data_IF_510180135199
#
_entry.id   IF_510180135199
#
_cell.length_a   1.000
_cell.length_b   1.000
_cell.length_c   1.000
_cell.angle_alpha   90.00
_cell.angle_beta   90.00
_cell.angle_gamma   90.00
#
_symmetry.space_group_name_H-M   'P 1'
#
loop_
_entity.id
_entity.type
_entity.pdbx_description
1 polymer ?
#
# COMPACT_ATOMS: atom_id res chain seq x y z
N UNK A 1 23.84 7.68 0.05
CA UNK A 1 25.01 7.62 0.33
C UNK A 1 25.47 8.44 0.98
N UNK A 2 25.90 9.80 0.28
CA UNK A 2 26.21 10.83 1.33
C UNK A 2 25.45 11.24 2.80
N UNK A 3 24.11 11.07 2.51
CA UNK A 3 23.11 12.02 3.65
C UNK A 3 23.45 10.65 5.14
N UNK A 4 23.23 9.26 4.23
CA UNK A 4 23.57 8.01 5.44
C UNK A 4 24.66 8.32 6.23
N UNK A 5 25.92 8.77 5.52
CA UNK A 5 27.41 8.85 6.52
C UNK A 5 27.73 10.08 7.29
N UNK A 6 27.12 11.05 6.73
CA UNK A 6 26.84 12.22 7.71
C UNK A 6 25.65 11.70 8.88
N UNK A 7 24.49 11.16 9.00
CA UNK A 7 23.73 10.75 10.21
C UNK A 7 24.97 9.57 10.91
N UNK A 8 25.30 8.28 10.27
CA UNK A 8 25.96 7.72 11.09
C UNK A 8 27.13 8.35 12.28
N UNK A 9 27.99 9.40 11.23
CA UNK A 9 29.45 10.24 11.77
C UNK A 9 28.38 10.91 13.04
N UNK A 10 27.49 11.85 12.89
CA UNK A 10 26.83 12.00 14.09
C UNK A 10 26.20 11.34 15.17
N UNK A 11 25.41 10.41 14.89
CA UNK A 11 24.65 9.60 15.85
C UNK A 11 26.52 8.80 16.44
N UNK A 12 27.28 8.69 15.86
CA UNK A 12 28.98 8.06 16.87
C UNK A 12 28.91 8.87 17.77
N UNK A 13 29.05 10.10 17.24
CA UNK A 13 29.77 10.84 17.76
C UNK A 13 28.89 11.75 19.10
N UNK A 14 27.30 11.66 18.89
CA UNK A 14 26.73 11.81 20.27
C UNK A 14 26.62 10.95 21.10
N UNK A 15 26.56 9.54 20.66
CA UNK A 15 26.89 8.04 21.79
C UNK A 15 28.64 8.37 22.30
N UNK A 16 29.63 8.81 21.34
CA UNK A 16 30.55 8.95 22.51
C UNK A 16 30.81 10.06 23.49
N UNK A 17 29.50 11.02 23.43
CA UNK A 17 29.45 12.20 24.76
C UNK A 17 28.34 11.36 25.49
N UNK A 18 27.04 10.55 24.97
CA UNK A 18 26.50 10.51 25.62
C UNK A 18 25.76 8.96 24.96
N UNK A 19 26.57 7.65 25.88
CA UNK A 19 26.39 6.34 25.24
C UNK A 19 24.61 5.94 25.89
N UNK A 20 24.03 6.78 26.41
CA UNK A 20 22.56 6.06 26.55
C UNK A 20 21.65 7.19 25.95
N UNK A 21 21.80 7.82 24.83
CA UNK A 21 21.26 8.65 24.03
C UNK A 21 20.40 7.94 23.06
N UNK A 22 18.96 7.56 23.44
CA UNK A 22 18.32 6.57 23.02
C UNK A 22 17.71 7.03 21.70
N UNK A 23 17.68 8.17 21.04
CA UNK A 23 17.38 8.50 19.45
C UNK A 23 18.31 7.90 19.06
N UNK A 24 19.81 8.64 19.21
CA UNK A 24 20.85 8.31 18.37
C UNK A 24 21.36 7.04 18.50
N UNK A 25 20.70 6.01 19.19
CA UNK A 25 20.89 4.84 19.28
C UNK A 25 20.04 4.12 18.16
N UNK A 26 18.99 5.04 17.98
CA UNK A 26 18.12 4.66 16.82
C UNK A 26 18.08 4.94 15.60
N UNK A 27 19.03 6.37 15.67
CA UNK A 27 18.84 7.26 14.41
C UNK A 27 20.51 5.82 13.80
N UNK A 28 21.09 5.82 14.93
CA UNK A 28 21.80 4.85 14.16
C UNK A 28 21.68 3.15 13.38
N UNK A 29 20.77 2.66 14.26
CA UNK A 29 19.82 1.57 14.17
C UNK A 29 19.74 1.80 12.88
N UNK A 30 18.60 3.02 12.21
CA UNK A 30 18.10 3.14 10.94
C UNK A 30 19.10 3.10 9.67
N UNK A 31 20.19 4.11 10.45
CA UNK A 31 21.80 4.12 8.66
C UNK A 31 22.04 2.60 8.82
N UNK A 32 22.21 1.97 9.81
CA UNK A 32 22.27 0.40 9.51
C UNK A 32 21.84 -0.30 8.68
N UNK A 33 20.12 -0.41 9.02
CA UNK A 33 18.90 -1.20 8.81
C UNK A 33 19.56 -0.78 7.11
N UNK A 34 19.35 0.21 6.81
CA UNK A 34 19.57 0.96 5.42
C UNK A 34 20.51 0.52 4.85
N UNK A 35 22.06 0.35 5.84
CA UNK A 35 23.03 -0.72 4.42
C UNK A 35 22.93 -2.09 4.73
N UNK A 36 21.89 -2.84 5.43
CA UNK A 36 21.21 -4.31 4.84
C UNK A 36 21.66 -4.94 5.76
N UNK A 37 22.27 -4.45 7.24
CA UNK A 37 22.64 -5.02 8.74
C UNK A 37 21.46 -5.06 9.62
N UNK A 38 20.76 -6.01 9.11
CA UNK A 38 19.17 -5.82 9.61
C UNK A 38 19.22 -6.77 11.74
N UNK A 39 20.41 -7.66 12.12
CA UNK A 39 20.79 -7.70 13.11
C UNK A 39 21.29 -6.38 14.05
N UNK A 40 22.38 -6.17 13.24
CA UNK A 40 23.05 -4.98 13.93
C UNK A 40 21.81 -4.05 14.56
N UNK A 41 21.12 -3.37 13.48
CA UNK A 41 19.83 -2.65 13.50
C UNK A 41 18.66 -2.73 14.17
N UNK A 42 18.78 -3.90 14.59
CA UNK A 42 17.74 -4.82 15.55
C UNK A 42 18.34 -4.33 17.12
N UNK A 43 19.60 -4.72 17.40
CA UNK A 43 20.03 -4.56 18.38
C UNK A 43 20.40 -3.16 18.99
N UNK A 44 20.87 -2.13 18.45
CA UNK A 44 20.77 -1.04 18.21
C UNK A 44 19.87 -0.24 18.95
N UNK A 45 18.49 -0.31 18.30
CA UNK A 45 17.31 0.15 18.44
C UNK A 45 16.77 -0.58 19.71
N UNK A 46 16.98 -1.96 19.96
CA UNK A 46 16.44 -2.72 21.62
C UNK A 46 17.13 -2.26 22.06
N UNK A 47 18.63 -1.36 22.03
CA UNK A 47 19.08 -0.79 23.19
C UNK A 47 18.32 0.82 23.73
N UNK A 48 18.26 1.34 22.14
CA UNK A 48 16.79 2.27 22.26
C UNK A 48 15.66 2.41 23.11
N UNK A 49 14.81 1.21 22.76
CA UNK A 49 14.18 0.75 23.66
C UNK A 49 13.86 0.22 25.10
N UNK A 50 15.24 -0.11 25.71
CA UNK A 50 15.36 -0.30 27.07
C UNK A 50 15.75 1.14 27.94
N UNK A 51 16.17 2.28 27.04
CA UNK A 51 16.02 3.31 27.93
C UNK A 51 14.81 4.26 27.90
N UNK A 52 13.97 4.02 26.66
CA UNK A 52 12.84 5.02 26.35
C UNK A 52 11.82 3.76 25.27
N UNK A 53 10.87 3.42 26.40
CA UNK A 53 9.80 2.56 25.63
C UNK A 53 8.82 3.42 25.26
N UNK A 54 8.78 4.56 25.19
CA UNK A 54 7.43 5.68 25.19
C UNK A 54 7.25 5.59 23.81
N UNK A 55 8.01 4.95 22.79
CA UNK A 55 8.22 5.94 21.11
C UNK A 55 7.49 5.07 20.89
N UNK A 56 6.48 4.84 19.79
CA UNK A 56 5.72 4.19 18.99
C UNK A 56 6.97 3.53 18.14
N UNK A 57 7.43 4.48 17.14
CA UNK A 57 8.53 4.21 16.19
C UNK A 57 9.75 3.75 16.29
N UNK A 58 10.02 3.26 17.83
CA UNK A 58 11.25 2.72 18.09
C UNK A 58 10.93 1.11 18.14
N UNK A 59 9.50 0.86 18.44
CA UNK A 59 8.98 -0.69 17.80
C UNK A 59 8.50 -0.75 16.63
N UNK A 60 8.18 -0.61 15.63
CA UNK A 60 7.82 0.37 14.45
C UNK A 60 9.59 -0.37 13.41
N UNK A 61 10.33 0.19 13.46
CA UNK A 61 11.40 0.12 12.77
C UNK A 61 12.22 -0.73 13.13
N UNK A 62 12.35 -2.05 14.21
CA UNK A 62 12.62 -3.18 14.26
C UNK A 62 11.75 -4.25 13.48
N UNK A 63 10.69 -3.99 13.74
CA UNK A 63 9.55 -4.83 13.19
C UNK A 63 9.53 -5.03 11.81
N UNK A 64 10.16 -3.47 10.84
CA UNK A 64 10.44 -3.73 9.54
C UNK A 64 11.78 -4.59 9.28
N UNK A 65 13.05 -4.20 9.99
CA UNK A 65 13.87 -5.41 10.17
C UNK A 65 13.90 -6.80 10.25
N UNK A 66 13.03 -6.70 11.17
CA UNK A 66 12.35 -8.06 11.29
C UNK A 66 11.73 -8.81 9.81
N UNK A 67 11.18 -8.15 9.49
CA UNK A 67 10.24 -8.70 8.07
C UNK A 67 11.46 -8.82 7.28
N UNK A 68 12.55 -7.78 7.02
CA UNK A 68 13.34 -8.11 6.08
C UNK A 68 14.32 -9.58 6.30
N UNK A 69 14.09 -9.86 7.41
CA UNK A 69 14.81 -11.46 8.08
C UNK A 69 13.69 -12.60 7.68
N UNK A 70 12.54 -12.30 7.40
CA UNK A 70 11.36 -13.36 7.40
C UNK A 70 10.98 -13.69 8.96
N UNK A 71 11.43 -12.64 9.45
CA UNK A 71 10.89 -13.02 11.15
C UNK A 71 9.49 -12.40 11.35
N UNK A 72 8.41 -12.67 10.73
CA UNK A 72 7.32 -12.31 10.72
C UNK A 72 6.75 -12.09 12.17
N UNK A 73 6.58 -13.44 12.50
CA UNK A 73 6.38 -13.15 14.34
C UNK A 73 6.68 -12.24 15.19
N UNK A 74 7.73 -12.36 15.15
CA UNK A 74 8.86 -10.70 15.56
C UNK A 74 8.14 -9.87 14.88
N UNK A 75 8.20 -9.37 13.83
CA UNK A 75 7.32 -8.43 13.08
C UNK A 75 6.39 -7.86 13.83
N UNK A 76 5.62 -8.42 13.83
CA UNK A 76 3.83 -8.18 14.22
C UNK A 76 4.15 -7.46 15.51
N UNK A 77 4.42 -8.76 16.52
CA UNK A 77 4.65 -8.43 17.66
C UNK A 77 5.33 -6.49 18.32
N UNK A 78 6.36 -6.78 17.15
CA UNK A 78 6.63 -5.21 17.58
C UNK A 78 5.56 -3.95 16.68
N UNK A 79 5.13 -4.10 16.08
CA UNK A 79 3.76 -3.33 15.29
C UNK A 79 2.73 -3.23 16.13
N UNK A 80 2.55 -4.22 16.63
CA UNK A 80 1.21 -4.88 17.46
C UNK A 80 1.96 -3.73 19.19
N UNK A 81 3.34 -3.56 19.55
CA UNK A 81 3.62 -2.93 20.52
C UNK A 81 3.22 -1.71 20.63
N UNK A 82 3.97 -1.34 18.72
CA UNK A 82 3.60 0.54 18.95
C UNK A 82 2.45 0.66 18.66
N UNK A 83 1.34 -0.03 18.74
CA UNK A 83 0.03 0.38 18.68
C UNK A 83 -0.42 0.03 20.11
N UNK A 84 0.03 -0.74 21.02
CA UNK A 84 -0.44 -0.68 22.40
C UNK A 84 -0.02 1.08 22.59
N UNK A 85 1.04 1.72 21.92
CA UNK A 85 2.19 2.81 22.95
C UNK A 85 0.90 4.05 22.71
N UNK A 86 0.77 4.00 21.06
CA UNK A 86 0.15 5.00 20.22
C UNK A 86 -1.20 4.17 19.20
N UNK A 87 -1.94 4.18 19.64
CA UNK A 87 -3.73 3.54 19.20
C UNK A 87 -3.69 3.84 17.60
N UNK A 88 -3.39 5.78 17.40
CA UNK A 88 -3.33 5.92 16.36
C UNK A 88 -1.97 6.03 15.50
N UNK A 89 -1.48 5.30 15.66
CA UNK A 89 0.33 5.43 14.97
C UNK A 89 -0.16 4.55 13.64
N UNK A 90 -0.78 5.06 12.80
CA UNK A 90 -0.92 4.83 11.37
C UNK A 90 0.25 3.70 10.25
N UNK A 91 1.88 4.13 10.65
CA UNK A 91 2.65 3.68 10.18
C UNK A 91 3.31 2.33 11.15
N UNK A 92 2.13 2.00 11.93
CA UNK A 92 2.58 0.24 12.51
C UNK A 92 1.16 -0.52 12.19
N UNK A 93 0.09 0.41 12.30
CA UNK A 93 -1.07 -0.10 11.41
C UNK A 93 -1.10 -1.03 9.71
N UNK A 94 -0.44 0.16 9.15
CA UNK A 94 0.08 -0.06 8.14
C UNK A 94 0.71 -1.53 7.89
N UNK A 95 1.69 -1.23 8.52
CA UNK A 95 3.22 -2.44 8.31
C UNK A 95 2.80 -3.53 9.01
N UNK A 96 1.91 -3.78 9.57
CA UNK A 96 0.40 -4.87 10.22
C UNK A 96 -0.03 -5.27 9.11
N UNK A 97 -1.04 -4.13 8.74
CA UNK A 97 -1.83 -5.03 7.34
C UNK A 97 -0.73 -5.68 6.40
N UNK A 98 -0.06 -5.08 5.86
CA UNK A 98 0.79 -5.43 4.92
C UNK A 98 1.18 -6.61 5.28
N UNK A 99 1.21 -7.39 6.46
CA UNK A 99 1.97 -8.18 7.02
C UNK A 99 1.06 -9.43 7.19
N UNK A 100 -0.38 -9.19 7.70
CA UNK A 100 -1.82 -10.42 7.64
C UNK A 100 -2.09 -10.69 6.34
N UNK A 101 -1.57 -9.45 5.23
CA UNK A 101 -2.22 -9.75 3.84
C UNK A 101 -1.06 -10.42 3.04
N UNK A 102 0.42 -10.84 3.90
CA UNK A 102 1.63 -11.40 3.18
C UNK A 102 0.95 -12.91 4.24
N UNK A 103 0.49 -13.27 5.14
CA UNK A 103 -0.36 -14.12 5.76
C UNK A 103 -1.26 -14.96 5.47
N UNK A 104 -2.17 -14.35 4.11
CA UNK A 104 -3.51 -14.57 3.70
C UNK A 104 -4.44 -14.52 5.18
N UNK A 105 -4.17 -13.01 6.17
CA UNK A 105 -5.31 -12.77 7.13
C UNK A 105 -6.01 -11.89 6.67
N UNK A 106 -6.87 -11.84 5.41
CA UNK A 106 -7.32 -10.80 4.58
C UNK A 106 -8.42 -10.15 5.76
N UNK A 107 -8.93 -10.57 6.38
CA UNK A 107 -9.85 -9.44 7.13
C UNK A 107 -9.39 -8.47 7.93
N UNK A 108 -8.60 -9.06 8.61
CA UNK A 108 -8.02 -8.04 10.00
C UNK A 108 -6.48 -7.12 8.70
N UNK A 109 -6.33 -7.56 7.91
CA UNK A 109 -5.03 -7.26 7.33
C UNK A 109 -5.84 -6.30 5.93
N UNK A 110 -7.13 -6.03 5.58
CA UNK A 110 -7.61 -4.90 5.00
C UNK A 110 -8.54 -3.91 5.74
N UNK A 111 -8.52 -4.27 6.70
CA UNK A 111 -9.25 -3.64 7.67
C UNK A 111 -7.91 -2.22 8.39
N UNK A 112 -7.08 -3.20 8.73
CA UNK A 112 -5.48 -1.83 8.76
C UNK A 112 -5.35 -1.61 7.49
N UNK A 113 -5.39 -1.95 6.32
CA UNK A 113 -4.73 -1.35 4.98
C UNK A 113 -5.62 0.05 5.14
N UNK A 114 -6.81 0.34 5.47
CA UNK A 114 -6.85 1.68 5.74
C UNK A 114 -6.30 3.13 6.32
N UNK A 115 -5.48 2.57 7.16
CA UNK A 115 -4.62 3.38 7.74
C UNK A 115 -3.26 3.76 7.23
N UNK A 116 -3.54 3.85 5.67
CA UNK A 116 -2.85 4.13 4.36
C UNK A 116 -2.56 5.34 4.59
N UNK A 117 -4.10 5.84 4.48
CA UNK A 117 -4.25 7.58 4.39
C UNK A 117 -3.30 8.43 5.24
N UNK A 118 -3.11 7.90 5.95
CA UNK A 118 -2.24 8.85 7.54
C UNK A 118 -1.17 8.28 7.77
N UNK A 119 -0.66 7.07 7.03
CA UNK A 119 0.69 6.79 7.06
C UNK A 119 1.57 7.75 6.64
N UNK A 120 3.09 7.21 6.54
CA UNK A 120 4.68 8.21 6.10
C UNK A 120 4.01 8.17 4.95
N UNK A 121 3.59 7.07 4.19
CA UNK A 121 3.63 6.40 2.99
C UNK A 121 3.00 7.92 2.23
N UNK A 122 2.25 8.78 2.48
CA UNK A 122 1.40 10.11 1.62
C UNK A 122 0.57 9.34 0.33
N UNK A 123 -0.31 8.70 1.08
CA UNK A 123 -0.75 8.04 -0.31
C UNK A 123 -1.75 9.18 -0.28
N UNK A 124 -1.70 9.44 -1.85
CA UNK A 124 -2.77 10.62 -2.38
C UNK A 124 -4.23 10.54 -2.29
N UNK A 125 -4.65 10.60 -1.18
CA UNK A 125 -6.07 10.57 -0.78
C UNK A 125 -6.90 11.71 -1.10
N UNK A 126 -8.06 11.02 -2.49
CA UNK A 126 -8.84 12.19 -3.22
C UNK A 126 -9.72 12.69 -2.26
N UNK A 127 -9.80 14.29 -1.87
CA UNK A 127 -10.51 14.84 -0.85
C UNK A 127 -11.62 15.11 -1.86
N UNK A 128 -12.76 14.23 -1.94
CA UNK A 128 -14.25 14.17 -2.50
C UNK A 128 -15.01 15.02 -1.25
N UNK A 129 -15.84 15.86 -1.53
CA UNK A 129 -16.93 16.02 -1.06
C UNK A 129 -18.36 15.11 -0.81
N UNK A 130 -18.02 13.80 -2.07
CA UNK A 130 -19.32 12.94 -1.80
C UNK A 130 -18.71 12.10 -0.93
N UNK A 131 -19.47 11.32 -0.03
CA UNK A 131 -19.10 9.71 0.50
C UNK A 131 -18.62 8.50 0.38
N UNK A 132 -17.47 8.50 1.43
CA UNK A 132 -17.01 7.13 0.48
C UNK A 132 -17.87 5.87 0.69
N UNK A 133 -17.98 5.25 -0.23
CA UNK A 133 -18.97 3.69 -0.52
C UNK A 133 -18.23 3.15 0.41
N UNK A 134 -19.28 2.60 1.01
CA UNK A 134 -19.33 1.23 2.52
C UNK A 134 -19.60 -0.37 2.06
N UNK A 135 -20.15 -0.59 0.74
CA UNK A 135 -20.76 -1.69 0.54
C UNK A 135 -22.55 -1.88 0.47
N UNK A 136 -22.82 -0.53 1.17
CA UNK A 136 -24.41 -0.43 0.76
C UNK A 136 -24.61 -0.71 -0.73
N UNK A 137 -26.42 -1.06 -0.61
CA UNK A 137 -26.84 -0.85 -2.33
C UNK A 137 -26.98 0.21 -2.71
N UNK A 138 -26.28 0.66 -3.63
CA UNK A 138 -26.34 2.00 -4.44
C UNK A 138 -27.98 2.36 -4.87
N UNK A 139 -29.00 1.56 -4.70
CA UNK A 139 -29.91 1.60 -4.96
C UNK A 139 -30.32 2.92 -6.55
N UNK A 140 -29.73 2.58 -7.61
CA UNK A 140 -29.78 3.05 -8.92
C UNK A 140 -28.87 4.69 -9.02
N UNK A 141 -28.12 4.56 -7.70
CA UNK A 141 -27.15 6.08 -7.47
C UNK A 141 -25.93 5.40 -8.66
N UNK A 142 -24.94 6.64 -8.52
CA UNK A 142 -23.63 6.61 -9.18
C UNK A 142 -22.53 6.83 -8.28
N UNK A 143 -21.33 5.72 -8.34
CA UNK A 143 -20.45 5.86 -8.01
C UNK A 143 -19.09 6.07 -8.82
N UNK A 144 -18.10 6.39 -8.01
CA UNK A 144 -16.90 6.84 -8.48
C UNK A 144 -15.70 5.64 -8.07
N UNK A 145 -15.45 4.59 -8.84
CA UNK A 145 -14.00 4.03 -8.51
C UNK A 145 -13.07 4.36 -9.11
N UNK A 146 -11.64 4.55 -8.28
CA UNK A 146 -10.38 5.17 -9.32
C UNK A 146 -9.65 4.87 -8.30
N UNK A 147 -8.21 4.67 -9.61
CA UNK A 147 -6.77 4.09 -8.60
C UNK A 147 -6.20 5.71 -8.42
N UNK A 148 -6.01 5.16 -6.79
CA UNK A 148 -5.28 5.76 -6.36
C UNK A 148 -3.70 5.57 -6.15
N UNK A 149 -2.91 4.19 -6.39
CA UNK A 149 -1.75 3.60 -6.47
C UNK A 149 -0.71 3.37 -7.77
N UNK A 150 -0.03 2.30 -8.08
CA UNK A 150 0.73 2.12 -9.14
C UNK A 150 -0.01 1.56 -10.49
N UNK A 151 0.27 1.10 -11.48
CA UNK A 151 -0.64 0.13 -12.96
C UNK A 151 -0.44 -0.99 -11.68
N UNK A 152 0.69 -2.00 -11.61
CA UNK A 152 0.00 -3.55 -10.23
C UNK A 152 -1.15 -3.19 -9.49
N UNK A 153 -1.31 -2.21 -8.62
CA UNK A 153 -2.40 -2.59 -7.77
C UNK A 153 -3.38 -2.00 -9.11
N UNK A 154 -3.50 -0.88 -9.49
CA UNK A 154 -4.52 -0.80 -10.48
C UNK A 154 -5.47 -1.83 -11.68
N UNK A 155 -4.52 -2.83 -11.74
CA UNK A 155 -4.97 -4.21 -12.78
C UNK A 155 -5.33 -4.81 -11.76
N UNK A 156 -4.23 -5.12 -10.38
CA UNK A 156 -4.49 -6.66 -9.59
C UNK A 156 -6.02 -6.03 -8.80
N UNK A 157 -6.64 -5.02 -8.70
CA UNK A 157 -7.98 -4.96 -8.21
C UNK A 157 -9.03 -4.26 -9.40
N UNK A 158 -8.90 -3.78 -10.41
CA UNK A 158 -9.85 -4.09 -11.35
C UNK A 158 -10.84 -5.31 -11.33
N UNK A 159 -10.49 -6.75 -11.24
CA UNK A 159 -11.28 -7.63 -10.88
C UNK A 159 -12.20 -7.64 -10.10
N UNK A 160 -12.15 -6.43 -9.44
CA UNK A 160 -13.11 -6.39 -8.22
C UNK A 160 -14.41 -5.37 -8.47
N UNK A 161 -14.37 -4.76 -10.33
CA UNK A 161 -15.08 -3.83 -10.36
C UNK A 161 -16.28 -4.67 -10.83
N UNK A 162 -16.39 -5.76 -11.59
CA UNK A 162 -17.65 -7.15 -11.76
C UNK A 162 -18.37 -7.39 -10.75
N UNK A 163 -17.70 -6.83 -9.43
CA UNK A 163 -18.64 -7.54 -8.71
C UNK A 163 -19.71 -6.04 -8.23
N UNK A 164 -19.77 -5.09 -8.75
CA UNK A 164 -20.52 -3.95 -7.91
C UNK A 164 -22.27 -4.52 -8.77
N UNK A 165 -23.22 -3.62 -8.03
CA UNK A 165 -23.92 -4.55 -7.81
C UNK A 165 -25.08 -4.63 -8.82
N UNK A 166 -24.55 -4.77 -10.33
CA UNK A 166 -25.63 -5.21 -11.34
C UNK A 166 -26.92 -4.25 -11.32
N UNK A 167 -27.35 -3.71 -10.71
CA UNK A 167 -28.67 -2.64 -10.47
C UNK A 167 -28.55 -1.79 -11.56
N UNK A 168 -29.61 -0.57 -11.90
CA UNK A 168 -29.75 0.39 -12.18
C UNK A 168 -28.58 1.45 -12.18
N UNK A 169 -27.55 1.30 -11.85
CA UNK A 169 -26.27 2.30 -10.55
C UNK A 169 -25.29 2.09 -11.55
N UNK A 170 -24.95 3.93 -12.01
CA UNK A 170 -23.89 3.77 -12.74
C UNK A 170 -22.65 3.70 -12.58
N UNK A 171 -21.75 2.92 -12.70
CA UNK A 171 -20.63 2.59 -12.80
C UNK A 171 -19.57 3.49 -13.38
N UNK A 172 -18.42 4.51 -12.62
CA UNK A 172 -17.90 5.39 -13.06
C UNK A 172 -16.15 5.05 -12.67
N UNK A 173 -15.32 5.02 -13.78
CA UNK A 173 -14.02 4.42 -13.38
C UNK A 173 -13.11 5.47 -13.36
N UNK A 174 -12.15 6.27 -12.66
CA UNK A 174 -11.17 6.73 -12.94
C UNK A 174 -9.79 5.89 -13.00
N UNK A 175 -8.61 5.86 -14.04
CA UNK A 175 -7.56 5.06 -14.10
C UNK A 175 -6.45 5.80 -14.60
N UNK A 176 -5.53 5.43 -14.35
CA UNK A 176 -4.49 6.22 -15.10
C UNK A 176 -4.26 5.95 -16.86
N UNK A 177 -3.95 6.77 -17.84
CA UNK A 177 -4.11 6.97 -18.56
C UNK A 177 -3.71 5.83 -19.48
N UNK A 178 -2.53 4.95 -19.21
CA UNK A 178 -2.03 4.19 -19.95
C UNK A 178 -2.83 2.76 -19.69
N UNK A 179 -3.94 2.79 -18.48
CA UNK A 179 -4.56 1.37 -18.39
C UNK A 179 -5.52 1.67 -19.23
N UNK A 180 -6.40 2.93 -20.08
CA UNK A 180 -7.66 2.58 -20.34
C UNK A 180 -7.86 2.11 -21.52
N UNK A 181 -7.07 1.79 -22.49
CA UNK A 181 -7.27 0.77 -23.11
C UNK A 181 -7.55 -0.63 -22.39
N UNK A 182 -6.86 -1.12 -21.66
CA UNK A 182 -6.79 -2.07 -20.99
C UNK A 182 -8.26 -2.16 -20.07
N UNK A 183 -8.83 -1.50 -19.70
CA UNK A 183 -10.09 -1.37 -18.76
C UNK A 183 -11.33 -1.07 -19.72
N UNK A 184 -10.88 -0.76 -20.88
CA UNK A 184 -12.29 -0.88 -21.60
C UNK A 184 -12.75 -2.72 -21.73
N UNK A 185 -11.98 -3.56 -21.48
CA UNK A 185 -12.18 -4.71 -21.69
C UNK A 185 -13.21 -5.36 -20.21
N UNK A 186 -14.04 -4.33 -19.41
CA UNK A 186 -14.65 -4.68 -17.87
C UNK A 186 -16.06 -4.33 -17.97
N UNK A 187 -16.92 -4.94 -18.64
CA UNK A 187 -18.25 -5.28 -19.46
C UNK A 187 -19.15 -4.35 -18.35
N UNK A 188 -18.67 -4.14 -17.03
CA UNK A 188 -19.44 -3.57 -15.77
C UNK A 188 -18.83 -2.16 -15.37
N UNK A 189 -18.05 -1.29 -16.81
CA UNK A 189 -17.99 0.29 -16.59
C UNK A 189 -18.67 1.21 -17.39
N UNK A 190 -19.52 1.87 -17.03
CA UNK A 190 -20.54 2.18 -17.32
C UNK A 190 -19.85 3.63 -18.23
N UNK A 191 -18.90 4.08 -17.72
CA UNK A 191 -17.97 5.52 -18.15
C UNK A 191 -16.66 5.18 -17.17
N UNK A 192 -15.70 5.35 -18.17
CA UNK A 192 -13.98 5.16 -18.33
C UNK A 192 -13.47 6.47 -17.92
N UNK A 193 -12.45 7.16 -17.53
CA UNK A 193 -12.21 8.33 -17.52
C UNK A 193 -11.03 8.21 -16.66
N UNK A 194 -10.00 9.19 -17.23
CA UNK A 194 -8.75 9.50 -17.00
C UNK A 194 -8.56 10.67 -16.14
N UNK A 195 -6.94 11.17 -15.93
CA UNK A 195 -6.85 12.52 -15.41
C UNK A 195 -6.47 13.27 -16.74
N UNK A 196 -7.87 14.25 -16.32
CA UNK A 196 -7.47 15.65 -17.76
C UNK A 196 -8.70 15.48 -17.97
N UNK A 197 -9.27 14.50 -18.21
CA UNK A 197 -10.73 14.35 -18.59
C UNK A 197 -12.07 14.63 -18.08
N UNK A 198 -13.10 14.98 -17.91
CA UNK A 198 -14.25 15.94 -17.28
C UNK A 198 -14.83 14.37 -16.52
N UNK A 199 -15.11 14.89 -15.35
CA UNK A 199 -15.14 13.86 -14.52
C UNK A 199 -16.83 14.37 -14.12
N UNK A 200 -17.30 13.12 -14.33
CA UNK A 200 -18.93 13.22 -14.11
C UNK A 200 -19.25 13.60 -13.01
N UNK A 201 -21.16 13.99 -12.69
CA UNK A 201 -21.14 14.01 -10.99
C UNK A 201 -21.47 12.47 -10.40
N UNK A 202 -21.46 12.07 -9.62
CA UNK A 202 -21.12 11.00 -8.77
C UNK A 202 -22.06 11.24 -7.45
N UNK A 203 -22.71 10.29 -6.74
CA UNK A 203 -23.04 9.82 -5.87
C UNK A 203 -22.22 9.36 -4.52
N UNK A 204 -21.30 8.34 -4.34
CA UNK A 204 -20.50 7.48 -4.04
C UNK A 204 -19.13 7.49 -4.38
N UNK A 205 -18.12 7.65 -3.44
CA UNK A 205 -16.83 6.94 -4.24
C UNK A 205 -16.14 5.96 -3.55
N UNK A 206 -15.11 5.36 -4.18
CA UNK A 206 -14.24 4.23 -3.47
C UNK A 206 -12.64 4.03 -4.31
N UNK A 207 -12.24 4.13 -3.06
CA UNK A 207 -10.68 4.00 -3.78
C UNK A 207 -10.49 2.21 -3.97
N UNK A 208 -9.81 2.05 -5.24
CA UNK A 208 -9.61 0.97 -5.83
C UNK A 208 -9.16 -0.52 -5.13
N UNK A 209 -8.43 0.25 -4.39
CA UNK A 209 -7.34 -0.73 -3.58
C UNK A 209 -8.35 -0.71 -1.91
N UNK A 210 -9.37 -0.48 -1.64
CA UNK A 210 -10.37 -0.67 -0.54
C UNK A 210 -11.34 -1.30 -1.25
N UNK A 211 -11.73 -2.17 -2.40
CA UNK A 211 -12.75 -3.02 -2.78
C UNK A 211 -12.84 -4.39 -1.96
N UNK A 212 -11.80 -4.72 -2.06
CA UNK A 212 -11.02 -6.41 -1.18
C UNK A 212 -12.02 -5.95 0.13
N UNK A 213 -11.82 -4.90 0.91
CA UNK A 213 -12.20 -4.65 2.08
C UNK A 213 -13.87 -4.46 2.57
N UNK A 214 -13.95 -3.49 1.57
CA UNK A 214 -15.94 -3.56 1.58
C UNK A 214 -16.38 -4.46 0.86
N UNK A 215 -15.56 -5.55 -0.13
CA UNK A 215 -16.65 -6.53 -0.63
C UNK A 215 -16.06 -8.08 0.63
N UNK A 216 -15.19 -8.20 1.83
CA UNK A 216 -15.14 -8.67 3.04
C UNK A 216 -14.15 -9.71 2.18
N UNK A 217 -13.23 -9.63 1.60
CA UNK A 217 -12.27 -10.52 1.03
C UNK A 217 -11.81 -11.51 1.67
N UNK A 218 -11.84 -12.82 1.62
CA UNK A 218 -11.09 -13.76 2.03
C UNK A 218 -9.88 -14.47 0.98
N UNK A 219 -9.59 -15.60 1.39
CA UNK A 219 -9.00 -16.37 0.17
C UNK A 219 -9.68 -17.14 -0.79
N UNK A 220 -10.62 -17.43 -0.71
CA UNK A 220 -11.61 -18.46 -1.40
C UNK A 220 -12.00 -16.97 -2.03
N UNK A 221 -12.23 -16.05 -1.77
CA UNK A 221 -13.27 -14.96 -2.55
C UNK A 221 -13.14 -14.14 -3.23
N UNK A 222 -11.33 -14.40 -3.73
CA UNK A 222 -10.87 -13.24 -4.31
C UNK A 222 -11.24 -13.55 -5.88
N UNK A 223 -11.65 -12.32 -6.54
CA UNK A 223 -12.05 -12.73 -7.81
C UNK A 223 -11.86 -13.42 -9.28
N UNK A 224 -11.62 -14.93 -9.52
CA UNK A 224 -10.50 -15.74 -9.83
C UNK A 224 -11.23 -15.88 -11.75
N UNK A 225 -12.18 -15.38 -11.75
CA UNK A 225 -12.01 -15.31 -13.48
C UNK A 225 -11.19 -14.68 -14.30
N UNK A 226 -10.46 -15.99 -14.76
CA UNK A 226 -9.67 -15.12 -15.50
C UNK A 226 -9.58 -15.83 -17.05
N UNK A 227 -9.12 -14.66 -18.12
CA UNK A 227 -8.88 -13.68 -17.77
C UNK A 227 -10.05 -12.51 -17.72
N UNK A 228 -9.37 -11.90 -16.18
CA UNK A 228 -10.52 -10.55 -16.10
C UNK A 228 -10.05 -8.83 -16.99
N UNK A 229 -9.01 -9.29 -17.76
CA UNK A 229 -8.71 -7.96 -18.49
C UNK A 229 -8.25 -8.65 -19.48
N UNK A 230 -8.30 -8.08 -20.86
CA UNK A 230 -7.88 -8.14 -22.24
C UNK A 230 -7.44 -6.77 -22.78
N UNK A 231 -6.34 -7.12 -24.14
CA UNK A 231 -5.99 -5.97 -24.90
C UNK A 231 -7.57 -5.91 -25.80
N UNK A 232 -7.12 -4.48 -26.23
CA UNK A 232 -8.35 -4.29 -27.33
C UNK A 232 -8.36 -5.71 -28.85
N UNK A 233 -9.12 -6.07 -29.56
CA UNK A 233 -8.87 -7.06 -30.74
C UNK A 233 -8.49 -6.23 -31.68
N UNK A 234 -8.87 -4.55 -31.60
CA UNK A 234 -7.81 -4.07 -33.19
C UNK A 234 -6.83 -3.50 -32.36
N UNK A 235 -5.97 -3.87 -31.85
CA UNK A 235 -4.07 -3.59 -31.92
C UNK A 235 -3.56 -3.71 -33.15
N UNK A 236 -3.52 -2.39 -33.96
CA UNK A 236 -2.41 -2.88 -35.42
C UNK A 236 -0.82 -2.49 -34.58
N UNK A 237 -0.54 -3.40 -33.48
CA UNK A 237 0.44 -2.88 -32.63
C UNK A 237 1.28 -4.08 -33.57
N UNK A 238 1.91 -3.56 -34.11
CA UNK A 238 3.68 -4.27 -34.42
C UNK A 238 4.43 -4.39 -33.55
N UNK A 239 4.95 -5.78 -32.91
CA UNK A 239 6.23 -5.30 -31.87
C UNK A 239 7.15 -4.43 -32.87
N UNK A 240 8.06 -3.82 -32.32
CA UNK A 240 8.97 -3.56 -32.79
C UNK A 240 10.50 -3.81 -32.66
N UNK A 241 10.11 -5.04 -33.71
CA UNK A 241 11.46 -5.97 -34.04
C UNK A 241 12.55 -5.16 -34.54
N UNK A 242 12.81 -4.42 -33.79
CA UNK A 242 14.46 -3.65 -34.03
C UNK A 242 15.34 -4.88 -32.97
N UNK A 243 16.05 -5.55 -33.63
CA UNK A 243 16.92 -6.56 -32.79
C UNK A 243 17.93 -5.92 -32.13
N UNK A 244 18.04 -4.67 -31.79
CA UNK A 244 19.09 -3.72 -30.75
C UNK A 244 18.54 -3.43 -29.03
N UNK A 245 17.16 -3.74 -28.91
CA UNK A 245 16.30 -3.63 -28.01
C UNK A 245 16.32 -5.06 -26.85
N UNK A 246 17.16 -5.03 -25.55
CA UNK A 246 17.17 -5.96 -25.10
C UNK A 246 16.02 -4.93 -23.81
N UNK A 247 15.07 -6.00 -24.03
CA UNK A 247 13.67 -5.21 -23.32
C UNK A 247 13.28 -6.13 -22.12
N UNK A 248 13.74 -5.78 -21.00
CA UNK A 248 14.16 -6.30 -19.48
C UNK A 248 12.09 -6.29 -19.39
N UNK A 249 11.60 -8.11 -19.69
CA UNK A 249 10.49 -8.46 -19.58
C UNK A 249 10.59 -9.12 -18.47
N UNK A 250 10.14 -8.42 -16.69
CA UNK A 250 10.16 -8.78 -15.87
C UNK A 250 10.14 -8.62 -14.50
N UNK A 251 9.37 -9.18 -13.51
CA UNK A 251 9.56 -8.58 -12.09
C UNK A 251 11.33 -8.25 -11.34
N UNK A 252 11.54 -7.25 -11.07
CA UNK A 252 12.53 -6.68 -10.40
C UNK A 252 12.64 -7.26 -9.11
#
# INVERSE_FOLDING_TARGET
MKVILIMLNMCTHVLGIDPQNADALHLLGISVYQSGQYEIAVSLITQAIQIDSTKPLFFTNPGNAFQKQGKLEESAQAYQKAIQIQPDYADAHFNLAMLLLLQGQFVEGWEKYEWRWDSSLKSQKRNFKRPLWDGASLNGKSILVYAEQGFGDSIQFARYINLLPNTDSTIIVACQPELKSLFKSIDRIDTLITKGEDMPDFDFHAPIVSLPHIFGTVLDTIPAKIPYLYPDKKSDFAFLSDNEHHFKVGIA
#
